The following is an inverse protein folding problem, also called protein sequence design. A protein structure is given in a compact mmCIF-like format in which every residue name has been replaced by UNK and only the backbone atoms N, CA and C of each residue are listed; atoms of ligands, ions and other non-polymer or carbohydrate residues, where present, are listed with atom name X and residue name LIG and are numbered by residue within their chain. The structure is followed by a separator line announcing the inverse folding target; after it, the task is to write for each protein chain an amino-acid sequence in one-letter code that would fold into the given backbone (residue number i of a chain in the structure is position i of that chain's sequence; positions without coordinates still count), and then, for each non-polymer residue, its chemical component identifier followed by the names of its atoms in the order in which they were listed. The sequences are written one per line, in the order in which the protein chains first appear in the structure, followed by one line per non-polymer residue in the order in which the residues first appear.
data_IF_814079943696
#
_entry.id   IF_814079943696
#
_cell.length_a   1.000
_cell.length_b   1.000
_cell.length_c   1.000
_cell.angle_alpha   90.00
_cell.angle_beta   90.00
_cell.angle_gamma   90.00
#
_symmetry.space_group_name_H-M   'P 1'
#
loop_
_entity.id
_entity.type
_entity.pdbx_description
1 polymer ?
#
# COMPACT_ATOMS: atom_id res chain seq x y z
N UNK A 1 -9.15 8.35 -14.10
CA UNK A 1 -10.88 7.33 -14.45
C UNK A 1 -10.60 6.85 -15.62
N UNK A 2 -9.40 7.58 -16.79
CA UNK A 2 -9.37 7.34 -17.81
C UNK A 2 -9.37 6.26 -18.61
N UNK A 3 -7.99 5.29 -17.56
CA UNK A 3 -7.25 4.09 -18.46
C UNK A 3 -8.08 2.56 -18.19
N UNK A 4 -8.28 2.42 -16.72
CA UNK A 4 -8.54 0.74 -15.92
C UNK A 4 -9.72 0.82 -15.57
N UNK A 5 -10.12 1.68 -15.17
CA UNK A 5 -11.81 1.44 -14.24
C UNK A 5 -13.14 1.66 -15.48
N UNK A 6 -12.46 2.37 -16.54
CA UNK A 6 -13.39 2.42 -17.33
C UNK A 6 -14.12 0.84 -18.38
N UNK A 7 -13.12 0.59 -18.46
CA UNK A 7 -12.91 -0.96 -19.40
C UNK A 7 -12.75 -2.29 -18.63
N UNK A 8 -12.77 -2.33 -17.23
CA UNK A 8 -12.80 -3.07 -16.59
C UNK A 8 -13.96 -4.36 -16.66
N UNK A 9 -14.93 -4.18 -16.87
CA UNK A 9 -16.10 -4.79 -17.12
C UNK A 9 -15.83 -5.81 -18.49
N UNK A 10 -15.05 -4.95 -19.47
CA UNK A 10 -14.54 -5.28 -21.25
C UNK A 10 -13.47 -6.32 -21.12
N UNK A 11 -13.14 -6.69 -19.69
CA UNK A 11 -11.62 -7.70 -19.61
C UNK A 11 -12.07 -8.99 -19.66
N UNK A 12 -11.11 -9.80 -20.45
CA UNK A 12 -11.31 -11.31 -20.50
C UNK A 12 -11.32 -12.19 -18.91
N UNK A 13 -10.33 -11.37 -18.10
CA UNK A 13 -10.08 -11.70 -16.69
C UNK A 13 -9.79 -10.65 -15.89
N UNK A 14 -10.73 -10.62 -14.61
CA UNK A 14 -9.89 -9.56 -13.59
C UNK A 14 -9.84 -10.91 -12.14
N UNK A 15 -8.40 -9.63 -11.99
CA UNK A 15 -8.03 -10.97 -10.25
C UNK A 15 -7.66 -9.71 -9.35
N UNK A 16 -8.10 -9.98 -8.00
CA UNK A 16 -8.14 -9.20 -7.16
C UNK A 16 -6.94 -9.57 -6.46
N UNK A 17 -5.38 -9.30 -6.25
CA UNK A 17 -4.26 -9.48 -5.40
C UNK A 17 -4.44 -9.44 -4.20
N UNK A 18 -4.91 -8.52 -3.66
CA UNK A 18 -5.06 -7.89 -2.32
C UNK A 18 -5.00 -8.49 -1.38
N UNK A 19 -4.40 -9.15 -0.39
CA UNK A 19 -4.25 -9.70 0.63
C UNK A 19 -4.34 -8.51 2.16
N UNK A 20 -5.11 -9.11 2.84
CA UNK A 20 -5.80 -8.56 4.20
C UNK A 20 -4.89 -8.00 5.07
N UNK A 21 -3.71 -8.38 5.26
CA UNK A 21 -2.35 -8.49 6.11
C UNK A 21 -1.25 -7.13 5.35
N UNK A 22 -2.01 -7.07 3.86
CA UNK A 22 -0.94 -5.64 3.07
C UNK A 22 -0.47 -4.26 4.15
N UNK A 23 -1.67 -3.89 4.53
CA UNK A 23 -1.97 -2.35 5.06
C UNK A 23 -1.43 -2.62 6.41
N UNK A 24 -1.46 -3.80 7.03
CA UNK A 24 -1.06 -3.46 8.18
C UNK A 24 0.48 -4.12 8.44
N UNK A 25 1.31 -4.44 7.58
CA UNK A 25 2.64 -4.76 7.09
C UNK A 25 3.28 -3.62 6.46
N UNK A 26 2.66 -2.94 5.89
CA UNK A 26 3.14 -1.73 5.04
C UNK A 26 3.18 -0.39 6.29
N UNK A 27 1.65 -0.27 6.86
CA UNK A 27 1.41 0.69 8.06
C UNK A 27 3.16 0.94 8.72
N UNK A 28 4.18 0.12 9.03
CA UNK A 28 5.29 0.00 10.00
C UNK A 28 5.99 0.76 9.22
N UNK A 29 6.12 0.87 7.99
CA UNK A 29 6.69 1.62 6.72
C UNK A 29 6.40 2.67 6.37
N UNK A 30 5.04 3.06 6.32
CA UNK A 30 4.41 4.73 5.84
C UNK A 30 4.05 5.05 6.45
N UNK A 31 3.99 5.06 7.65
CA UNK A 31 3.47 5.82 9.17
C UNK A 31 4.36 6.88 9.76
N UNK A 32 5.91 6.41 9.96
CA UNK A 32 6.73 7.05 10.04
C UNK A 32 7.12 8.35 8.89
N UNK A 33 6.98 7.94 7.80
CA UNK A 33 7.41 8.77 6.67
C UNK A 33 5.97 9.58 6.22
N UNK A 34 4.68 9.72 6.54
CA UNK A 34 3.63 10.22 6.60
C UNK A 34 3.86 11.51 7.38
N UNK A 35 4.23 11.12 8.79
CA UNK A 35 4.37 11.88 10.13
C UNK A 35 5.58 13.19 9.75
N UNK A 36 6.73 12.81 8.92
CA UNK A 36 7.89 13.86 8.35
C UNK A 36 7.09 14.84 7.87
N UNK A 37 5.80 14.40 7.19
CA UNK A 37 5.03 15.99 6.45
C UNK A 37 4.16 16.78 7.01
N UNK A 38 4.41 17.81 7.60
CA UNK A 38 4.11 18.61 8.44
C UNK A 38 3.19 19.96 7.82
N UNK A 39 2.83 20.90 7.75
CA UNK A 39 1.27 21.78 7.76
C UNK A 39 1.94 22.48 6.56
N UNK A 40 3.49 23.04 6.28
CA UNK A 40 3.85 23.90 5.35
C UNK A 40 4.05 23.55 3.89
N UNK A 41 3.85 21.90 3.84
CA UNK A 41 3.83 21.25 2.71
C UNK A 41 2.04 21.54 2.23
N UNK A 42 2.20 21.35 0.96
CA UNK A 42 1.17 21.02 0.19
C UNK A 42 0.38 19.45 0.37
N UNK A 43 0.96 18.52 0.41
CA UNK A 43 0.64 17.15 0.73
C UNK A 43 0.37 16.91 2.40
N UNK A 44 -0.05 17.57 2.54
CA UNK A 44 -0.44 17.74 4.69
C UNK A 44 -1.71 16.66 4.91
N UNK A 45 -2.31 17.63 4.05
CA UNK A 45 -4.07 17.30 3.68
C UNK A 45 -4.28 15.48 3.70
N UNK A 46 -3.55 15.17 2.62
CA UNK A 46 -3.23 13.95 1.76
C UNK A 46 -2.88 12.94 2.65
N UNK A 47 -1.39 13.75 4.06
CA UNK A 47 -0.64 12.87 4.46
C UNK A 47 -1.62 12.33 5.88
N UNK A 48 -2.39 13.30 6.16
CA UNK A 48 -3.41 13.56 7.72
C UNK A 48 -4.64 12.63 6.89
N UNK A 49 -5.19 12.42 6.17
CA UNK A 49 -6.00 11.39 5.42
C UNK A 49 -5.46 9.81 5.39
N UNK A 50 -4.40 9.59 5.05
CA UNK A 50 -3.60 8.34 4.93
C UNK A 50 -3.17 7.87 6.06
N UNK A 51 -2.79 8.83 7.12
CA UNK A 51 -2.61 8.52 8.65
C UNK A 51 -3.65 7.94 9.46
N UNK A 52 -4.79 8.40 9.14
CA UNK A 52 -5.91 8.89 9.87
C UNK A 52 -6.70 6.92 8.94
N UNK A 53 -6.32 6.59 8.17
CA UNK A 53 -6.73 4.86 6.90
C UNK A 53 -6.37 4.25 7.73
N UNK A 54 -4.62 4.53 7.92
CA UNK A 54 -3.56 3.37 8.34
C UNK A 54 -3.77 3.27 9.95
N UNK A 55 -4.36 4.03 10.83
CA UNK A 55 -5.23 4.05 12.23
C UNK A 55 -5.55 2.97 12.46
N UNK A 56 -7.16 2.33 11.18
CA UNK A 56 -7.74 1.49 11.54
C UNK A 56 -7.01 0.17 11.12
N UNK A 57 -5.66 0.04 10.77
CA UNK A 57 -4.72 -1.45 11.08
C UNK A 57 -3.68 -1.62 12.30
N UNK A 58 -3.90 -2.77 13.21
CA UNK A 58 -2.78 -3.39 13.68
C UNK A 58 -1.71 -3.73 13.38
N UNK A 59 -0.17 -3.20 13.38
CA UNK A 59 0.89 -3.01 13.08
C UNK A 59 0.91 -4.72 12.58
N UNK A 60 1.07 -5.32 11.65
CA UNK A 60 1.76 -6.74 11.60
C UNK A 60 3.40 -6.41 11.46
N UNK A 61 4.03 -7.63 12.70
CA UNK A 61 5.14 -7.91 12.49
C UNK A 61 5.71 -8.86 11.80
N UNK A 62 7.27 -9.42 11.79
CA UNK A 62 7.97 -10.61 10.62
C UNK A 62 6.49 -11.48 10.16
N UNK A 63 5.79 -11.19 9.66
CA UNK A 63 5.25 -12.38 8.30
C UNK A 63 6.14 -12.70 7.21
N UNK A 64 5.77 -14.13 7.27
CA UNK A 64 6.38 -15.02 5.85
C UNK A 64 5.72 -14.37 4.78
N UNK A 65 5.98 -13.34 4.27
CA UNK A 65 5.78 -12.98 2.62
C UNK A 65 6.07 -13.49 1.26
N UNK A 66 5.29 -13.93 0.61
CA UNK A 66 6.04 -14.62 -0.26
C UNK A 66 6.96 -13.59 -1.01
N UNK A 67 8.05 -13.87 -1.56
CA UNK A 67 8.91 -13.62 -2.49
C UNK A 67 8.68 -12.51 -3.79
N UNK A 68 7.13 -13.36 -4.40
CA UNK A 68 6.10 -13.10 -5.52
C UNK A 68 5.21 -12.14 -5.09
N UNK A 69 5.12 -11.75 -4.07
CA UNK A 69 4.15 -10.70 -3.70
C UNK A 69 4.60 -8.87 -4.04
N UNK A 70 3.58 -8.31 -4.75
CA UNK A 70 4.09 -7.38 -4.95
C UNK A 70 4.37 -6.30 -3.91
N UNK A 71 3.66 -6.44 -2.60
CA UNK A 71 4.33 -6.09 -1.37
C UNK A 71 5.72 -6.38 -0.99
N UNK A 72 6.35 -7.12 -1.51
CA UNK A 72 7.80 -7.03 -1.51
C UNK A 72 8.91 -5.90 -2.27
N UNK A 73 8.17 -5.32 -3.46
CA UNK A 73 8.50 -4.40 -4.19
C UNK A 73 8.68 -2.63 -2.72
N UNK A 74 8.11 -3.29 -2.01
CA UNK A 74 7.97 -1.83 -1.28
C UNK A 74 9.24 -2.28 0.53
N UNK A 75 8.55 -3.63 0.42
CA UNK A 75 9.37 -3.86 1.84
C UNK A 75 10.51 -4.77 1.45
N UNK A 76 11.41 -4.44 0.37
CA UNK A 76 12.12 -5.62 0.32
C UNK A 76 12.49 -7.05 0.10
N UNK A 77 13.14 -7.89 -0.57
CA UNK A 77 13.03 -8.89 -0.48
C UNK A 77 11.93 -9.80 -1.76
N UNK A 78 12.02 -8.97 -3.09
CA UNK A 78 10.99 -9.57 -4.03
C UNK A 78 12.25 -10.56 -4.98
N UNK A 79 11.59 -11.20 -5.09
CA UNK A 79 12.32 -12.02 -6.39
C UNK A 79 11.76 -11.71 -8.19
N UNK A 80 10.73 -11.00 -7.89
CA UNK A 80 10.37 -10.34 -8.97
C UNK A 80 11.34 -9.16 -8.97
N UNK A 81 12.24 -9.66 -10.20
CA UNK A 81 13.33 -8.41 -10.47
C UNK A 81 13.66 -8.56 -11.93
N UNK A 82 13.67 -7.75 -12.30
CA UNK A 82 13.94 -7.52 -14.04
C UNK A 82 16.03 -7.15 -13.95
#
# INVERSE_FOLDING_TARGET
ERNIFPFQEEADIMFNSALVYELAVLKKYAEPLLKEIDSSMPEYVAAKRLLRFLECFVPLGEVEIPCTSILKEFIGGSCLVD
#
